data_IF_998552859655
#
_entry.id   IF_998552859655
#
_cell.length_a   1.000
_cell.length_b   1.000
_cell.length_c   1.000
_cell.angle_alpha   90.00
_cell.angle_beta   90.00
_cell.angle_gamma   90.00
#
_symmetry.space_group_name_H-M   'P 1'
#
loop_
_entity.id
_entity.type
_entity.pdbx_description
1 polymer ?
#
# COMPACT_ATOMS: atom_id res chain seq x y z
N UNK A 1 5.28 -24.23 -23.72
CA UNK A 1 5.62 -23.32 -22.15
C UNK A 1 5.77 -21.67 -22.48
N UNK A 2 4.20 -21.20 -22.65
CA UNK A 2 4.63 -20.10 -22.77
C UNK A 2 5.46 -19.36 -22.18
N UNK A 3 6.70 -18.61 -22.45
CA UNK A 3 7.32 -18.02 -21.47
C UNK A 3 6.52 -16.64 -20.62
N UNK A 4 6.86 -16.57 -19.63
CA UNK A 4 6.60 -15.36 -18.88
C UNK A 4 7.82 -14.47 -18.95
N UNK A 5 7.35 -13.27 -20.06
CA UNK A 5 7.96 -12.35 -20.35
C UNK A 5 8.37 -11.28 -18.79
N UNK A 6 9.35 -11.67 -18.05
CA UNK A 6 9.35 -11.05 -17.09
C UNK A 6 10.88 -10.07 -16.82
N UNK A 7 10.67 -8.74 -16.85
CA UNK A 7 11.87 -7.25 -16.71
C UNK A 7 12.35 -7.49 -15.55
N UNK A 8 13.54 -7.41 -15.03
CA UNK A 8 14.47 -6.91 -14.08
C UNK A 8 14.00 -6.05 -13.11
N UNK A 9 13.09 -5.18 -13.72
CA UNK A 9 11.96 -4.33 -12.68
C UNK A 9 10.64 -4.63 -12.27
N UNK A 10 9.89 -5.29 -13.17
CA UNK A 10 8.87 -6.25 -12.61
C UNK A 10 9.64 -7.27 -11.21
N UNK A 11 10.52 -7.89 -11.30
CA UNK A 11 10.96 -8.88 -10.00
C UNK A 11 11.01 -7.62 -9.02
N UNK A 12 11.56 -6.33 -9.13
CA UNK A 12 12.11 -5.61 -8.02
C UNK A 12 10.31 -4.85 -7.47
N UNK A 13 9.75 -4.21 -8.42
CA UNK A 13 8.69 -4.28 -7.60
C UNK A 13 7.95 -5.42 -7.35
N UNK A 14 7.76 -6.30 -7.44
CA UNK A 14 7.35 -7.36 -6.65
C UNK A 14 7.77 -7.71 -5.22
N UNK A 15 9.56 -7.88 -5.11
CA UNK A 15 10.32 -8.02 -3.97
C UNK A 15 9.61 -6.83 -3.17
N UNK A 16 9.32 -5.25 -3.94
CA UNK A 16 8.70 -4.55 -2.82
C UNK A 16 7.95 -4.99 -2.43
N UNK A 17 6.68 -5.52 -2.86
CA UNK A 17 5.46 -5.75 -2.61
C UNK A 17 5.62 -6.77 -1.61
N UNK A 18 6.03 -7.75 -1.63
CA UNK A 18 6.47 -8.71 -0.17
C UNK A 18 7.30 -8.38 0.68
N UNK A 19 7.91 -7.55 0.69
CA UNK A 19 8.97 -6.79 1.87
C UNK A 19 7.42 -6.13 2.49
N UNK A 20 7.05 -5.40 1.69
CA UNK A 20 5.65 -4.43 2.34
C UNK A 20 4.20 -5.91 3.17
N UNK A 21 4.31 -6.66 2.31
CA UNK A 21 3.15 -7.64 3.17
C UNK A 21 3.84 -8.36 4.08
N UNK A 22 4.88 -8.40 4.24
CA UNK A 22 5.91 -9.16 5.44
C UNK A 22 5.99 -8.21 6.70
N UNK A 23 6.00 -6.56 6.21
CA UNK A 23 6.15 -5.59 7.31
C UNK A 23 4.77 -5.77 7.81
N UNK A 24 3.54 -5.11 7.04
CA UNK A 24 2.38 -4.98 7.73
C UNK A 24 1.69 -6.45 8.63
N UNK A 25 2.33 -8.13 7.96
CA UNK A 25 2.30 -8.94 8.96
C UNK A 25 2.60 -9.14 10.36
N UNK A 26 3.71 -8.48 10.40
CA UNK A 26 4.55 -8.53 11.41
C UNK A 26 3.50 -7.44 12.85
N UNK A 27 3.13 -6.66 12.34
CA UNK A 27 2.13 -6.13 13.00
C UNK A 27 0.44 -6.54 13.45
N UNK A 28 0.33 -7.80 12.97
CA UNK A 28 -1.05 -8.29 13.40
C UNK A 28 -1.20 -8.62 14.87
N UNK A 29 0.36 -9.79 15.05
CA UNK A 29 0.32 -10.46 16.71
C UNK A 29 0.36 -8.99 17.71
N UNK A 30 1.24 -7.90 17.73
CA UNK A 30 0.64 -6.70 18.69
C UNK A 30 -0.20 -6.00 18.58
N UNK A 31 -1.32 -6.04 17.58
CA UNK A 31 -2.44 -5.41 17.42
C UNK A 31 -3.34 -6.10 18.03
N UNK A 32 -3.30 -7.51 17.86
CA UNK A 32 -4.29 -8.47 18.54
C UNK A 32 -4.34 -8.60 19.96
N UNK A 33 -2.89 -8.53 20.72
CA UNK A 33 -2.29 -7.80 22.14
C UNK A 33 -3.52 -6.91 22.91
N UNK A 34 -3.59 -5.50 21.97
CA UNK A 34 -4.05 -4.71 22.27
C UNK A 34 -5.57 -5.23 22.48
N UNK A 35 -6.17 -5.50 21.32
CA UNK A 35 -7.20 -5.96 21.54
C UNK A 35 -7.76 -7.08 22.74
N UNK A 36 -7.01 -7.90 23.03
CA UNK A 36 -7.24 -8.54 23.97
C UNK A 36 -7.31 -8.13 25.11
N UNK A 37 -6.72 -7.15 25.21
CA UNK A 37 -6.64 -6.25 27.11
C UNK A 37 -7.45 -5.51 26.78
N UNK A 38 -8.03 -4.89 25.53
CA UNK A 38 -9.36 -4.16 25.56
C UNK A 38 -10.75 -5.17 26.02
N UNK A 39 -10.92 -6.34 25.94
CA UNK A 39 -12.02 -7.17 26.06
C UNK A 39 -11.59 -7.44 27.89
N UNK A 40 -10.67 -7.64 28.16
CA UNK A 40 -10.46 -7.92 29.45
C UNK A 40 -10.88 -6.69 30.42
N UNK A 41 -10.84 -5.16 29.82
CA UNK A 41 -10.83 -4.17 30.76
C UNK A 41 -12.11 -3.57 30.38
N UNK A 42 -12.84 -4.09 29.52
CA UNK A 42 -14.15 -3.33 29.22
C UNK A 42 -15.25 -4.37 29.75
N UNK A 43 -15.15 -5.54 29.76
CA UNK A 43 -15.94 -6.51 30.47
C UNK A 43 -15.84 -7.52 32.08
N UNK A 44 -14.80 -6.90 32.83
CA UNK A 44 -14.54 -7.05 33.62
C UNK A 44 -14.21 -8.98 33.83
N UNK A 45 -14.34 -9.28 35.39
CA UNK A 45 -14.61 -10.66 35.53
C UNK A 45 -15.12 -11.83 33.99
N UNK A 46 -16.45 -11.37 33.94
CA UNK A 46 -17.35 -11.94 32.69
C UNK A 46 -16.72 -11.92 31.53
N UNK A 47 -15.66 -10.92 30.73
CA UNK A 47 -15.09 -10.86 29.62
C UNK A 47 -13.60 -11.58 29.90
N UNK A 48 -12.75 -12.23 31.11
CA UNK A 48 -11.94 -13.14 31.49
C UNK A 48 -12.05 -14.11 30.84
N UNK A 49 -12.48 -14.92 30.20
CA UNK A 49 -12.87 -16.40 30.01
C UNK A 49 -12.67 -16.17 28.09
N UNK A 50 -13.50 -14.84 28.18
CA UNK A 50 -13.53 -14.87 26.42
C UNK A 50 -11.66 -14.28 25.90
N UNK A 51 -11.21 -13.54 26.78
CA UNK A 51 -10.25 -12.76 26.45
C UNK A 51 -8.94 -13.82 26.68
N UNK A 52 -9.10 -15.20 27.40
CA UNK A 52 -7.93 -15.94 27.73
C UNK A 52 -8.50 -16.78 26.34
N UNK A 53 -9.44 -17.14 26.14
CA UNK A 53 -10.02 -17.79 24.75
C UNK A 53 -9.11 -17.50 23.45
N UNK A 54 -9.25 -15.70 23.49
CA UNK A 54 -8.99 -15.40 22.05
C UNK A 54 -7.20 -15.29 22.28
N UNK A 55 -6.65 -15.01 23.26
CA UNK A 55 -5.17 -15.04 23.26
C UNK A 55 -4.89 -16.52 23.22
N UNK A 56 -5.49 -17.68 23.48
CA UNK A 56 -5.11 -18.73 23.57
C UNK A 56 -4.88 -19.49 22.18
N UNK A 57 -5.79 -18.80 21.22
CA UNK A 57 -6.45 -19.23 20.06
C UNK A 57 -5.17 -18.58 19.44
N UNK A 58 -4.38 -16.82 19.51
CA UNK A 58 -3.53 -15.87 18.96
C UNK A 58 -2.18 -16.93 19.18
N UNK A 59 -1.51 -17.37 20.35
CA UNK A 59 -1.19 -18.07 20.55
C UNK A 59 -0.39 -19.21 19.93
N UNK A 60 -1.60 -20.48 19.75
CA UNK A 60 -1.66 -21.32 18.57
C UNK A 60 -1.34 -20.89 17.58
N UNK A 61 -1.49 -19.86 16.42
CA UNK A 61 -1.23 -19.37 15.40
C UNK A 61 -0.24 -18.27 14.85
N UNK A 62 0.29 -17.85 16.09
CA UNK A 62 1.57 -17.02 16.11
C UNK A 62 2.97 -17.50 15.63
N UNK A 63 3.01 -18.95 15.69
CA UNK A 63 4.05 -19.77 14.84
C UNK A 63 4.15 -19.61 13.35
N UNK A 64 2.98 -19.66 13.61
CA UNK A 64 2.37 -20.11 11.30
C UNK A 64 2.26 -18.48 10.77
N UNK A 65 1.94 -17.27 11.67
CA UNK A 65 2.03 -16.25 11.00
C UNK A 65 3.59 -15.98 10.97
N UNK A 66 4.01 -15.77 11.86
CA UNK A 66 5.69 -15.51 11.96
C UNK A 66 6.15 -15.97 11.11
N UNK A 67 5.68 -17.47 10.61
CA UNK A 67 6.79 -18.49 9.39
C UNK A 67 6.02 -17.74 8.15
N UNK A 68 5.19 -17.17 7.78
CA UNK A 68 4.32 -16.34 6.72
C UNK A 68 4.95 -15.11 6.62
N UNK A 69 4.98 -14.19 7.55
CA UNK A 69 6.26 -13.38 7.73
C UNK A 69 7.89 -13.22 7.21
N UNK A 70 8.24 -14.13 7.52
CA UNK A 70 9.87 -14.80 6.68
C UNK A 70 9.22 -15.48 5.95
N UNK A 71 8.44 -16.03 4.95
CA UNK A 71 8.55 -16.35 3.69
C UNK A 71 8.31 -15.30 2.94
N UNK A 72 7.66 -14.46 3.55
CA UNK A 72 7.43 -12.90 2.62
C UNK A 72 8.88 -12.07 2.41
N UNK A 73 9.84 -12.62 3.53
CA UNK A 73 11.17 -12.13 3.42
C UNK A 73 11.74 -12.65 2.60
N UNK A 74 11.77 -14.11 2.59
CA UNK A 74 12.40 -14.55 1.52
C UNK A 74 12.01 -14.92 0.23
N UNK A 75 10.81 -14.45 0.09
CA UNK A 75 10.72 -14.22 -1.37
C UNK A 75 11.39 -12.72 -1.82
N UNK A 76 10.82 -11.52 -0.72
CA UNK A 76 11.66 -10.63 -1.81
C UNK A 76 12.91 -10.42 -1.98
N UNK A 77 13.76 -11.52 -1.00
CA UNK A 77 15.31 -11.21 -1.28
C UNK A 77 15.71 -12.08 -2.68
N UNK A 78 14.83 -13.43 -2.77
CA UNK A 78 15.14 -13.95 -3.95
C UNK A 78 14.70 -13.47 -5.11
N UNK A 79 13.43 -12.70 -5.01
CA UNK A 79 13.10 -11.54 -6.45
C UNK A 79 13.99 -10.98 -6.67
N UNK A 80 14.56 -10.34 -5.67
CA UNK A 80 15.89 -9.22 -5.95
C UNK A 80 16.98 -9.64 -6.13
N UNK A 81 17.56 -10.65 -5.60
CA UNK A 81 18.85 -11.56 -6.39
C UNK A 81 18.72 -12.30 -7.53
N UNK A 82 17.00 -12.33 -8.09
CA UNK A 82 16.86 -12.96 -9.33
C UNK A 82 17.00 -12.05 -10.03
N UNK A 83 16.66 -10.50 -10.10
CA UNK A 83 16.76 -9.31 -10.88
C UNK A 83 18.46 -8.98 -10.58
N UNK A 84 19.06 -8.65 -9.89
CA UNK A 84 20.67 -8.90 -9.97
C UNK A 84 21.37 -9.86 -10.78
N UNK A 85 20.70 -11.08 -11.14
CA UNK A 85 21.41 -12.37 -11.84
C UNK A 85 20.82 -12.17 -13.05
N UNK A 86 19.86 -11.50 -13.72
CA UNK A 86 19.11 -11.11 -15.00
C UNK A 86 20.23 -9.78 -14.85
N UNK A 87 20.48 -8.95 -14.82
CA UNK A 87 21.13 -7.87 -14.82
C UNK A 87 22.75 -7.97 -15.32
N UNK A 88 23.00 -8.97 -14.24
CA UNK A 88 24.75 -9.35 -14.45
C UNK A 88 24.64 -10.44 -15.31
N UNK A 89 24.15 -10.96 -16.32
CA UNK A 89 24.13 -12.02 -17.45
C UNK A 89 23.66 -11.15 -18.81
N UNK A 90 22.74 -10.30 -18.45
CA UNK A 90 22.65 -8.75 -19.61
C UNK A 90 24.05 -8.30 -19.92
N UNK A 91 24.92 -7.97 -18.79
CA UNK A 91 26.13 -7.02 -18.86
C UNK A 91 27.09 -7.97 -19.61
N UNK A 92 26.91 -8.72 -18.95
CA UNK A 92 28.11 -10.45 -19.60
C UNK A 92 27.75 -10.04 -20.86
N UNK A 93 26.76 -10.47 -20.82
CA UNK A 93 26.36 -10.79 -22.57
C UNK A 93 26.81 -9.78 -23.71
N UNK A 94 25.99 -8.64 -23.36
CA UNK A 94 26.63 -7.27 -24.04
C UNK A 94 28.49 -7.32 -24.28
N UNK A 95 29.01 -7.47 -22.86
CA UNK A 95 30.50 -7.43 -23.13
C UNK A 95 30.98 -8.09 -24.06
N UNK A 96 30.18 -10.15 -24.15
CA UNK A 96 31.04 -10.85 -25.32
C UNK A 96 30.13 -10.34 -26.33
N UNK A 97 29.28 -10.17 -26.92
CA UNK A 97 29.20 -9.39 -28.00
C UNK A 97 29.73 -8.34 -28.44
N UNK A 98 30.22 -7.15 -27.26
CA UNK A 98 31.19 -6.16 -27.88
C UNK A 98 32.98 -6.71 -28.38
N UNK A 99 32.77 -8.17 -27.66
CA UNK A 99 34.13 -8.48 -27.52
C UNK A 99 34.11 -9.52 -29.27
N UNK A 100 33.45 -9.49 -30.21
CA UNK A 100 33.67 -10.00 -31.37
C UNK A 100 33.58 -8.93 -32.47
N UNK A 101 34.30 -9.11 -33.06
CA UNK A 101 34.71 -8.90 -34.39
C UNK A 101 34.02 -9.11 -35.57
N UNK A 102 32.34 -7.92 -35.62
CA UNK A 102 32.19 -8.04 -36.83
C UNK A 102 32.54 -7.49 -37.77
N UNK A 103 31.91 -8.50 -39.24
CA UNK A 103 32.87 -7.93 -40.59
C UNK A 103 31.75 -7.15 -41.19
N UNK A 104 32.48 -6.01 -41.71
CA UNK A 104 31.48 -5.06 -41.99
C UNK A 104 30.49 -4.72 -42.09
N UNK A 105 29.76 -5.47 -43.01
CA UNK A 105 28.95 -5.30 -43.77
C UNK A 105 27.58 -6.32 -42.74
N UNK A 106 27.69 -6.98 -41.53
CA UNK A 106 26.80 -7.24 -40.90
C UNK A 106 26.55 -6.26 -39.31
N UNK A 107 27.93 -5.46 -39.09
CA UNK A 107 27.65 -4.53 -38.08
C UNK A 107 26.51 -3.60 -38.46
N UNK A 108 26.14 -3.19 -39.67
CA UNK A 108 25.09 -2.22 -40.07
C UNK A 108 23.77 -2.49 -40.37
N UNK A 109 23.82 -4.17 -40.71
CA UNK A 109 22.46 -4.71 -40.72
C UNK A 109 21.56 -5.10 -39.45
N UNK A 110 22.52 -5.26 -38.80
CA UNK A 110 22.06 -6.03 -37.01
C UNK A 110 22.06 -4.38 -35.82
N UNK A 111 22.44 -3.16 -36.16
CA UNK A 111 22.91 -2.62 -35.66
C UNK A 111 22.12 -1.08 -35.77
N UNK A 112 22.32 -0.71 -36.97
CA UNK A 112 21.98 0.88 -37.29
C UNK A 112 22.61 2.09 -36.94
N UNK A 113 23.24 1.52 -35.61
CA UNK A 113 24.32 3.12 -35.23
C UNK A 113 25.28 2.53 -34.35
N UNK A 114 25.38 1.23 -34.05
CA UNK A 114 26.20 0.84 -33.13
C UNK A 114 25.73 -0.26 -32.11
N UNK A 115 26.81 -0.90 -31.61
CA UNK A 115 27.06 -2.18 -30.74
C UNK A 115 25.95 -2.33 -29.60
N UNK A 116 25.32 -3.80 -29.74
CA UNK A 116 24.26 -4.12 -28.87
C UNK A 116 25.33 -3.57 -27.11
N UNK A 117 24.10 -2.32 -27.07
CA UNK A 117 24.23 -1.57 -25.74
C UNK A 117 23.80 -3.22 -24.28
N UNK A 118 24.92 -3.21 -23.55
CA UNK A 118 24.03 -3.46 -22.12
C UNK A 118 22.39 -3.24 -21.88
N UNK A 119 21.42 -3.67 -21.52
CA UNK A 119 20.35 -3.10 -20.85
C UNK A 119 20.78 -2.06 -19.66
N UNK A 120 19.87 -0.88 -20.09
CA UNK A 120 20.39 0.20 -18.73
C UNK A 120 19.12 0.06 -18.39
N UNK A 121 19.31 -1.01 -16.84
CA UNK A 121 18.49 -0.73 -15.86
C UNK A 121 18.00 -0.25 -15.61
N UNK A 122 16.65 0.18 -15.81
CA UNK A 122 15.73 1.69 -15.69
C UNK A 122 15.90 2.04 -14.63
N UNK A 123 16.77 3.40 -14.27
CA UNK A 123 17.29 4.19 -13.00
C UNK A 123 16.10 4.00 -12.04
N UNK A 124 16.60 3.24 -10.77
CA UNK A 124 15.53 3.48 -9.80
C UNK A 124 14.96 4.59 -9.63
N UNK A 125 13.42 4.54 -9.84
CA UNK A 125 12.90 5.97 -9.71
C UNK A 125 13.90 6.76 -8.39
N UNK A 126 14.75 7.79 -8.61
CA UNK A 126 15.55 8.42 -7.74
C UNK A 126 14.11 8.14 -6.41
N UNK A 127 15.16 7.63 -5.46
CA UNK A 127 14.21 7.90 -4.31
C UNK A 127 13.45 8.57 -3.58
N UNK A 128 11.91 8.82 -4.07
CA UNK A 128 11.39 10.29 -3.81
C UNK A 128 11.16 10.70 -2.92
N UNK A 129 11.59 11.72 -2.10
CA UNK A 129 11.47 11.96 -0.33
C UNK A 129 9.97 11.39 -0.45
N UNK A 130 9.58 10.65 0.48
CA UNK A 130 8.20 10.29 1.05
C UNK A 130 7.51 11.29 0.59
N UNK A 131 6.30 11.18 -0.43
CA UNK A 131 5.47 12.64 -1.26
C UNK A 131 4.54 13.34 0.11
N UNK A 132 4.76 14.67 0.52
CA UNK A 132 4.25 15.12 1.63
C UNK A 132 2.60 15.39 1.35
N UNK A 133 1.71 14.24 1.99
CA UNK A 133 0.53 14.67 1.74
C UNK A 133 -0.34 14.94 3.22
N UNK A 134 -1.07 16.05 2.76
CA UNK A 134 -2.36 16.65 3.03
C UNK A 134 -3.41 16.46 3.44
N UNK A 135 -4.15 16.14 4.29
CA UNK A 135 -5.49 16.20 4.26
C UNK A 135 -5.94 18.05 4.42
N UNK A 136 -7.03 18.25 3.42
CA UNK A 136 -8.12 19.25 3.19
C UNK A 136 -9.50 19.51 3.87
N UNK A 137 -10.24 17.66 3.84
CA UNK A 137 -11.19 17.85 4.00
C UNK A 137 -12.57 17.63 2.38
N UNK A 138 -11.90 18.82 2.05
CA UNK A 138 -12.98 18.84 0.37
C UNK A 138 -12.30 19.48 -0.25
N UNK A 139 -12.94 19.35 -1.62
CA UNK A 139 -12.19 19.88 -2.69
C UNK A 139 -11.85 21.39 -2.44
N UNK A 140 -12.50 22.44 -1.92
CA UNK A 140 -12.48 23.89 -1.56
C UNK A 140 -11.82 24.10 -0.25
N UNK A 141 -10.85 22.96 0.09
CA UNK A 141 -10.05 23.12 1.37
C UNK A 141 -9.16 24.54 1.20
N UNK A 142 -8.82 25.57 2.10
CA UNK A 142 -7.65 26.33 2.20
C UNK A 142 -6.63 25.87 2.54
N UNK A 143 -5.78 25.02 1.31
CA UNK A 143 -4.73 24.71 1.57
C UNK A 143 -3.17 25.15 2.63
N UNK A 144 -3.24 26.36 2.13
CA UNK A 144 -2.39 27.38 2.43
C UNK A 144 -2.38 27.59 3.73
N UNK A 145 -3.30 27.93 4.19
CA UNK A 145 -3.50 27.61 5.60
C UNK A 145 -3.30 26.24 6.06
N UNK A 146 -3.99 25.44 5.87
CA UNK A 146 -3.61 24.04 6.73
C UNK A 146 -2.83 22.71 6.17
N UNK A 147 -2.01 23.08 5.12
CA UNK A 147 -0.84 22.36 4.35
C UNK A 147 0.73 22.69 4.51
N UNK A 148 1.73 22.38 4.96
CA UNK A 148 3.14 22.86 5.10
C UNK A 148 3.24 23.21 3.26
N UNK A 149 3.90 24.45 3.09
CA UNK A 149 4.21 24.93 2.02
C UNK A 149 4.76 23.68 0.84
N UNK A 150 5.31 22.75 1.28
CA UNK A 150 6.30 22.24 0.93
C UNK A 150 5.51 20.88 0.85
N UNK A 151 4.24 20.24 0.93
CA UNK A 151 3.26 19.70 0.60
C UNK A 151 3.24 19.75 -1.08
N UNK A 152 3.18 18.04 -1.45
CA UNK A 152 3.98 17.43 -2.92
C UNK A 152 1.55 17.18 -3.41
N UNK A 153 1.10 16.72 -2.48
CA UNK A 153 -0.12 16.08 -2.61
C UNK A 153 -1.15 16.38 -1.97
N UNK A 154 -2.24 16.86 -2.09
CA UNK A 154 -3.84 16.99 -1.10
C UNK A 154 -4.59 15.96 -0.98
N UNK A 155 -4.92 15.44 -0.09
CA UNK A 155 -6.82 14.68 -0.62
C UNK A 155 -7.72 15.40 0.26
N UNK A 156 -8.95 15.08 -0.09
CA UNK A 156 -9.87 15.62 0.20
C UNK A 156 -11.21 14.09 -0.64
N UNK A 157 -12.94 14.94 -0.12
CA UNK A 157 -13.57 14.34 -0.40
C UNK A 157 -13.98 15.30 -1.95
N UNK A 158 -14.52 14.94 -2.99
CA UNK A 158 -15.10 15.62 -3.89
C UNK A 158 -16.48 15.59 -4.06
N UNK A 159 -16.93 16.76 -5.22
CA UNK A 159 -18.49 16.78 -4.98
C UNK A 159 -19.41 15.69 -5.15
N UNK A 160 -18.94 14.33 -5.58
CA UNK A 160 -19.62 13.29 -5.97
C UNK A 160 -19.21 12.19 -5.13
N UNK A 161 -18.57 12.67 -3.82
CA UNK A 161 -18.46 11.82 -2.52
C UNK A 161 -17.61 10.95 -2.80
N UNK A 162 -16.51 10.97 -3.91
CA UNK A 162 -15.00 10.02 -4.07
C UNK A 162 -14.19 10.58 -2.73
N UNK A 163 -13.28 9.76 -2.55
CA UNK A 163 -12.01 10.09 -2.30
C UNK A 163 -10.92 10.41 -2.99
N UNK A 164 -10.58 11.52 -3.11
CA UNK A 164 -9.56 11.71 -4.45
C UNK A 164 -8.29 11.87 -3.55
N UNK A 165 -7.20 12.07 -4.59
CA UNK A 165 -5.72 12.57 -4.14
C UNK A 165 -5.39 13.66 -5.14
N UNK A 166 -4.79 14.76 -4.97
CA UNK A 166 -4.32 15.69 -6.16
C UNK A 166 -2.97 16.09 -6.06
N UNK A 167 -1.96 15.90 -7.27
CA UNK A 167 -0.75 16.20 -7.24
C UNK A 167 -0.62 18.10 -7.13
N UNK A 168 -0.37 18.73 -6.48
CA UNK A 168 -0.30 20.23 -6.86
C UNK A 168 0.70 20.90 -7.79
N UNK A 169 1.46 19.79 -8.11
CA UNK A 169 2.75 20.65 -9.07
C UNK A 169 2.14 20.41 -10.55
N UNK A 170 1.48 18.80 -10.80
CA UNK A 170 0.81 18.73 -12.02
C UNK A 170 -0.83 19.37 -12.16
N UNK A 171 -1.88 19.58 -11.12
CA UNK A 171 -2.86 19.65 -10.64
C UNK A 171 -3.52 17.98 -11.25
N UNK A 172 -2.99 16.77 -11.39
CA UNK A 172 -3.78 15.69 -11.68
C UNK A 172 -4.36 15.38 -10.61
N UNK A 173 -6.02 14.42 -10.90
CA UNK A 173 -6.27 14.47 -9.68
C UNK A 173 -6.33 12.84 -9.89
N UNK A 174 -6.65 11.89 -8.96
CA UNK A 174 -6.66 10.48 -9.24
C UNK A 174 -8.30 10.11 -7.78
N UNK A 175 -9.13 9.07 -8.18
CA UNK A 175 -9.78 8.89 -7.53
C UNK A 175 -9.10 7.64 -6.66
N UNK A 176 -9.08 7.35 -5.16
CA UNK A 176 -8.59 6.38 -4.87
C UNK A 176 -9.63 5.54 -3.84
N UNK A 177 -10.60 6.06 -3.78
CA UNK A 177 -11.86 5.32 -3.31
C UNK A 177 -13.29 6.10 -3.69
N UNK A 178 -14.08 5.33 -4.33
CA UNK A 178 -15.79 5.34 -4.70
C UNK A 178 -16.48 5.05 -3.83
N UNK A 179 -17.55 5.95 -3.53
CA UNK A 179 -18.65 5.09 -2.36
C UNK A 179 -18.75 3.97 -2.89
N UNK A 180 -19.26 2.94 -1.93
CA UNK A 180 -19.06 1.83 -2.27
C UNK A 180 -17.68 0.40 -1.29
N UNK A 181 -18.37 -0.93 -1.31
CA UNK A 181 -17.21 -1.67 -0.29
C UNK A 181 -15.77 -1.32 -0.93
N UNK A 182 -14.74 -1.31 -0.01
CA UNK A 182 -13.36 -1.28 -0.48
C UNK A 182 -13.35 -3.04 -1.13
N UNK A 183 -12.34 -3.24 -1.79
CA UNK A 183 -11.78 -4.66 -2.69
C UNK A 183 -11.67 -5.21 -1.63
N UNK A 184 -11.85 -6.30 -1.24
CA UNK A 184 -11.29 -7.47 -0.17
C UNK A 184 -11.09 -7.12 1.56
N UNK A 185 -12.11 -6.06 1.36
CA UNK A 185 -12.50 -6.30 2.80
C UNK A 185 -13.84 -5.79 3.36
N UNK A 186 -13.74 -5.41 4.90
CA UNK A 186 -15.03 -5.26 5.73
C UNK A 186 -15.08 -3.63 5.79
N UNK A 187 -14.45 -3.13 5.01
CA UNK A 187 -14.96 -1.52 4.80
C UNK A 187 -15.13 -0.94 3.37
N UNK A 188 -15.79 0.33 3.98
CA UNK A 188 -16.87 1.01 3.02
C UNK A 188 -16.69 2.23 3.37
N UNK A 189 -16.11 2.89 2.00
CA UNK A 189 -16.02 4.46 1.62
C UNK A 189 -17.44 5.17 1.63
N UNK A 190 -18.24 6.05 2.71
CA UNK A 190 -19.15 6.30 1.98
C UNK A 190 -18.89 8.10 1.66
N UNK A 191 -17.87 8.90 1.81
CA UNK A 191 -17.69 9.81 1.23
C UNK A 191 -18.53 11.35 2.38
N UNK A 192 -19.72 10.67 2.74
CA UNK A 192 -19.72 11.39 4.44
C UNK A 192 -20.81 10.89 5.02
N UNK A 193 -21.10 11.58 6.33
CA UNK A 193 -21.53 10.96 7.19
C UNK A 193 -23.05 10.45 6.95
N UNK A 194 -23.34 11.44 6.18
CA UNK A 194 -25.30 11.23 6.01
C UNK A 194 -25.57 10.48 4.22
N UNK A 195 -24.66 9.64 4.16
CA UNK A 195 -24.56 8.71 3.20
C UNK A 195 -25.25 7.47 3.19
N UNK A 196 -26.14 6.91 2.20
CA UNK A 196 -26.87 5.71 2.71
C UNK A 196 -25.56 4.34 2.80
N UNK A 197 -26.24 3.91 3.97
CA UNK A 197 -24.92 2.54 4.44
C UNK A 197 -25.40 1.23 3.56
N UNK A 198 -26.27 1.65 2.88
CA UNK A 198 -26.84 0.56 1.66
C UNK A 198 -26.19 -0.08 1.17
N UNK A 199 -25.25 0.75 0.45
CA UNK A 199 -24.07 0.90 -0.45
C UNK A 199 -22.62 0.04 -0.29
N UNK A 200 -22.59 -0.09 0.92
CA UNK A 200 -21.58 -1.18 1.55
C UNK A 200 -21.93 -2.64 1.10
N UNK A 201 -22.83 -2.74 1.44
CA UNK A 201 -23.25 -4.73 1.62
C UNK A 201 -23.28 -4.44 3.10
N UNK A 202 -24.01 -6.50 3.04
CA UNK A 202 -24.35 -6.71 4.59
C UNK A 202 -22.98 -7.04 5.33
N UNK A 203 -22.10 -7.49 4.91
CA UNK A 203 -20.29 -7.74 5.53
C UNK A 203 -19.90 -6.82 5.98
N UNK A 204 -19.96 -5.21 5.50
CA UNK A 204 -19.50 -4.08 6.22
C UNK A 204 -19.63 -4.29 7.41
N UNK A 205 -18.14 -4.09 8.40
CA UNK A 205 -18.27 -3.55 9.76
C UNK A 205 -17.40 -2.43 9.83
N UNK A 206 -17.06 -1.84 8.65
CA UNK A 206 -16.24 -0.88 9.27
C UNK A 206 -16.75 0.42 7.91
N UNK A 207 -16.83 1.94 8.55
CA UNK A 207 -17.28 2.76 7.54
C UNK A 207 -16.41 4.11 7.65
N UNK A 208 -15.79 4.61 6.68
CA UNK A 208 -15.01 5.77 6.36
C UNK A 208 -15.91 6.82 5.91
N UNK A 209 -15.91 8.20 6.44
CA UNK A 209 -16.61 9.39 5.43
C UNK A 209 -15.67 10.65 5.99
N UNK A 210 -16.46 11.12 5.60
CA UNK A 210 -15.96 12.84 5.86
C UNK A 210 -17.25 13.56 6.79
N UNK A 211 -16.43 13.97 8.06
CA UNK A 211 -18.03 14.56 8.78
C UNK A 211 -17.19 16.04 9.12
N UNK A 212 -17.56 17.22 9.04
CA UNK A 212 -17.10 18.67 9.40
C UNK A 212 -15.69 18.86 9.10
N UNK A 213 -15.08 18.41 7.69
CA UNK A 213 -13.66 18.58 7.18
C UNK A 213 -12.77 17.66 7.61
N UNK A 214 -13.19 16.63 8.73
CA UNK A 214 -12.34 15.33 9.45
C UNK A 214 -12.80 13.90 8.44
N UNK A 215 -11.49 13.61 8.31
CA UNK A 215 -11.79 11.79 7.79
C UNK A 215 -12.30 11.38 9.30
N UNK A 216 -13.60 10.23 8.89
CA UNK A 216 -14.02 9.61 10.23
C UNK A 216 -13.57 8.05 10.21
N UNK A 217 -13.23 7.51 11.13
CA UNK A 217 -13.69 5.93 10.85
C UNK A 217 -14.15 5.37 11.90
N UNK A 218 -15.56 4.82 11.33
CA UNK A 218 -16.06 4.28 12.33
C UNK A 218 -16.78 2.33 12.44
N UNK A 219 -16.45 2.03 13.39
CA UNK A 219 -16.30 0.02 13.21
C UNK A 219 -17.49 -0.68 13.80
N UNK A 220 -18.41 -1.42 13.58
CA UNK A 220 -19.24 -2.27 14.22
C UNK A 220 -18.81 -2.92 15.54
N UNK A 221 -18.56 -3.09 16.50
CA UNK A 221 -18.20 -3.86 17.51
C UNK A 221 -18.93 -5.32 16.83
N UNK A 222 -19.01 -5.94 17.73
CA UNK A 222 -19.47 -7.41 17.96
C UNK A 222 -20.63 -7.77 18.65
N UNK A 223 -20.88 -6.91 19.58
CA UNK A 223 -21.82 -6.38 20.76
C UNK A 223 -22.69 -5.33 19.98
N UNK A 224 -22.63 -4.63 18.88
CA UNK A 224 -23.61 -4.44 17.63
C UNK A 224 -23.57 -3.17 18.28
N UNK A 225 -22.59 -1.96 19.08
CA UNK A 225 -22.71 -0.54 19.11
C UNK A 225 -21.65 -0.14 18.23
N UNK A 226 -21.81 0.84 17.51
CA UNK A 226 -20.57 2.02 16.72
C UNK A 226 -19.83 2.58 17.45
N UNK A 227 -18.51 2.13 17.63
CA UNK A 227 -17.38 3.26 17.57
C UNK A 227 -16.69 3.79 16.85
N UNK A 228 -16.29 5.15 16.99
CA UNK A 228 -15.30 5.51 16.20
C UNK A 228 -13.87 5.29 16.71
N UNK A 229 -13.31 5.38 15.67
CA UNK A 229 -11.85 4.34 16.01
C UNK A 229 -10.82 5.26 15.51
N UNK A 230 -11.04 6.17 14.46
CA UNK A 230 -9.96 7.29 14.08
C UNK A 230 -11.12 8.60 13.34
N UNK A 231 -9.83 9.38 14.07
CA UNK A 231 -10.40 11.00 13.19
C UNK A 231 -9.21 11.61 13.18
N UNK A 232 -9.19 12.30 11.93
CA UNK A 232 -8.09 12.42 10.92
C UNK A 232 -8.81 13.91 10.99
N UNK A 233 -8.26 15.05 11.78
CA UNK A 233 -7.89 16.76 10.85
C UNK A 233 -7.56 17.21 10.08
N UNK A 234 -8.48 17.77 9.30
CA UNK A 234 -7.67 18.58 8.14
C UNK A 234 -6.31 19.44 8.53
N UNK A 235 -5.01 18.21 7.94
CA UNK A 235 -3.75 19.37 7.79
C UNK A 235 -2.83 18.05 7.43
N UNK A 236 -1.44 18.33 7.77
CA UNK A 236 -0.37 17.11 7.62
C UNK A 236 -0.59 15.78 7.73
N UNK A 237 -0.76 14.62 6.76
CA UNK A 237 -0.73 13.29 7.23
C UNK A 237 0.55 12.62 6.85
N UNK A 238 1.03 12.42 8.76
CA UNK A 238 2.05 11.94 9.06
C UNK A 238 2.28 10.05 8.50
N UNK A 239 2.80 10.22 6.86
CA UNK A 239 3.25 8.52 6.85
C UNK A 239 4.32 7.59 7.79
N UNK A 240 3.22 7.45 8.74
CA UNK A 240 3.94 6.29 10.13
C UNK A 240 4.43 4.98 9.06
#
# INVERSE_FOLDING_TARGET
MAGVDVSPADLLGSADAYAALAARAALIAPQAVVEVQRIAESHGPMGYPTAVGVAAGLASREGSVTAKVADFGVYSQRLSEHAAAYSRADKGGAVRLAAVAWPAGLRELVTGTGVPAAHVDPKPPPSKPAEKLCWIGTEDGDVASLCPPDTDRVSYVDKDNNYVSKDLSTGEITIELQPGPEPGGTSCWLGSRDADRSICGPDTTRWVYQYRGWRVSEVLMPDGHIEVIFEMPPGPVDPN
#
